data_IF_050990202899
#
_entry.id   IF_050990202899
#
_cell.length_a   1.000
_cell.length_b   1.000
_cell.length_c   1.000
_cell.angle_alpha   90.00
_cell.angle_beta   90.00
_cell.angle_gamma   90.00
#
_symmetry.space_group_name_H-M   'P 1'
#
loop_
_entity.id
_entity.type
_entity.pdbx_description
1 polymer ?
#
# COMPACT_ATOMS: atom_id res chain seq x y z
N UNK A 1 40.17 -14.05 2.56
CA UNK A 1 39.54 -13.68 2.00
C UNK A 1 38.65 -13.80 0.30
N UNK A 2 39.08 -15.03 -0.29
CA UNK A 2 38.49 -15.14 -1.07
C UNK A 2 37.03 -15.92 -1.21
N UNK A 3 36.81 -16.82 0.21
CA UNK A 3 35.66 -17.30 0.66
C UNK A 3 34.64 -16.30 0.86
N UNK A 4 34.94 -15.19 1.81
CA UNK A 4 33.61 -14.18 1.57
C UNK A 4 33.63 -13.54 0.68
N UNK A 5 34.49 -13.03 -0.38
CA UNK A 5 33.52 -12.66 -1.84
C UNK A 5 32.51 -13.67 -2.55
N UNK A 6 32.36 -14.74 -2.57
CA UNK A 6 31.91 -15.62 -2.79
C UNK A 6 30.16 -15.50 -2.71
N UNK A 7 30.56 -15.63 -0.95
CA UNK A 7 29.15 -15.58 -0.24
C UNK A 7 28.68 -13.93 -0.25
N UNK A 8 29.34 -13.17 -0.38
CA UNK A 8 28.85 -11.44 -0.73
C UNK A 8 28.34 -11.72 -2.15
N UNK A 9 28.74 -12.15 -3.09
CA UNK A 9 28.00 -12.23 -4.65
C UNK A 9 26.49 -13.10 -4.95
N UNK A 10 26.77 -14.40 -3.67
CA UNK A 10 25.77 -15.25 -3.62
C UNK A 10 24.36 -14.62 -2.70
N UNK A 11 25.08 -13.66 -2.08
CA UNK A 11 23.69 -12.83 -1.02
C UNK A 11 23.64 -11.81 -1.74
N UNK A 12 24.09 -11.21 -2.84
CA UNK A 12 23.87 -9.92 -3.85
C UNK A 12 22.64 -10.67 -4.92
N UNK A 13 22.73 -11.63 -5.46
CA UNK A 13 22.15 -12.40 -6.40
C UNK A 13 20.95 -12.64 -5.72
N UNK A 14 20.93 -13.35 -4.84
CA UNK A 14 19.63 -13.57 -3.80
C UNK A 14 18.84 -12.37 -3.26
N UNK A 15 19.41 -11.38 -2.89
CA UNK A 15 18.74 -10.36 -2.54
C UNK A 15 17.69 -9.25 -3.88
N UNK A 16 18.74 -9.81 -4.72
CA UNK A 16 18.22 -9.12 -6.13
C UNK A 16 17.08 -9.58 -6.77
N UNK A 17 17.32 -11.33 -6.70
CA UNK A 17 15.94 -11.70 -6.75
C UNK A 17 15.36 -11.83 -6.37
N UNK A 18 15.13 -11.44 -5.15
CA UNK A 18 14.10 -11.63 -3.75
C UNK A 18 13.19 -9.63 -4.72
N UNK A 19 13.84 -9.12 -4.58
CA UNK A 19 13.20 -7.15 -5.28
C UNK A 19 12.91 -8.02 -6.27
N UNK A 20 13.27 -8.57 -6.80
CA UNK A 20 12.30 -8.80 -8.65
C UNK A 20 11.30 -9.47 -8.60
N UNK A 21 11.25 -10.59 -7.49
CA UNK A 21 9.59 -11.27 -7.36
C UNK A 21 8.83 -10.25 -6.38
N UNK A 22 9.38 -9.34 -5.45
CA UNK A 22 8.61 -8.47 -5.07
C UNK A 22 7.55 -7.61 -5.89
N UNK A 23 8.63 -7.09 -6.63
CA UNK A 23 8.07 -6.02 -7.99
C UNK A 23 7.53 -6.85 -8.98
N UNK A 24 7.86 -7.99 -9.28
CA UNK A 24 6.90 -8.93 -9.97
C UNK A 24 5.36 -9.28 -9.53
N UNK A 25 5.10 -9.15 -8.10
CA UNK A 25 3.50 -9.81 -7.40
C UNK A 25 3.09 -8.25 -7.06
N UNK A 26 4.02 -7.60 -6.82
CA UNK A 26 3.49 -5.79 -6.96
C UNK A 26 2.40 -5.66 -8.40
N UNK A 27 3.34 -5.59 -9.68
CA UNK A 27 3.31 -5.57 -10.96
C UNK A 27 1.33 -6.43 -11.44
N UNK A 28 1.57 -8.11 -10.87
CA UNK A 28 0.33 -8.97 -10.91
C UNK A 28 -0.71 -8.06 -10.08
N UNK A 29 -0.83 -8.13 -9.50
CA UNK A 29 -1.51 -6.85 -8.49
C UNK A 29 -2.50 -5.66 -8.81
N UNK A 30 -1.53 -5.23 -9.11
CA UNK A 30 -1.71 -3.76 -10.27
C UNK A 30 -2.58 -4.42 -11.37
N UNK A 31 -2.41 -4.84 -11.86
CA UNK A 31 -2.96 -5.68 -13.47
C UNK A 31 -4.16 -6.21 -12.75
N UNK A 32 -4.42 -6.92 -11.46
CA UNK A 32 -5.32 -7.78 -10.96
C UNK A 32 -6.43 -6.34 -10.75
N UNK A 33 -6.04 -5.16 -9.84
CA UNK A 33 -6.83 -4.17 -9.79
C UNK A 33 -7.00 -2.99 -10.73
N UNK A 34 -6.62 -3.45 -12.30
CA UNK A 34 -7.46 -3.00 -12.86
C UNK A 34 -8.16 -3.16 -14.10
N UNK A 35 -8.43 -4.85 -13.87
CA UNK A 35 -9.38 -5.80 -14.28
C UNK A 35 -10.65 -6.07 -14.43
N UNK A 36 -11.61 -5.71 -13.38
CA UNK A 36 -12.51 -5.56 -12.89
C UNK A 36 -13.42 -4.30 -13.08
N UNK A 37 -14.55 -4.49 -14.10
CA UNK A 37 -15.08 -3.23 -13.90
C UNK A 37 -16.20 -2.51 -12.30
N UNK A 38 -16.63 -4.39 -11.63
CA UNK A 38 -17.77 -3.62 -10.93
C UNK A 38 -17.48 -4.22 -9.12
N UNK A 39 -16.04 -5.02 -9.13
CA UNK A 39 -15.46 -4.75 -7.83
C UNK A 39 -13.80 -4.91 -8.28
N UNK A 40 -13.13 -3.88 -7.28
CA UNK A 40 -11.99 -3.19 -8.09
C UNK A 40 -11.14 -3.74 -6.26
N UNK A 41 -10.52 -4.77 -6.53
CA UNK A 41 -10.33 -5.90 -5.41
C UNK A 41 -8.74 -4.99 -4.84
N UNK A 42 -8.82 -4.10 -3.65
CA UNK A 42 -7.64 -3.81 -3.18
C UNK A 42 -6.08 -4.77 -2.79
N UNK A 43 -6.32 -5.80 -3.68
CA UNK A 43 -4.87 -6.47 -3.12
C UNK A 43 -3.73 -6.05 -3.06
N UNK A 44 -3.51 -5.31 -3.56
CA UNK A 44 -1.93 -4.41 -3.33
C UNK A 44 -1.88 -3.86 -1.41
N UNK A 45 -2.70 -3.46 -1.23
CA UNK A 45 -2.73 -3.28 0.48
C UNK A 45 -2.14 -4.12 1.38
N UNK A 46 -2.59 -5.93 1.07
CA UNK A 46 -2.44 -6.78 2.30
C UNK A 46 -0.61 -7.09 1.76
N UNK A 47 -0.53 -7.07 0.51
CA UNK A 47 0.93 -7.19 -0.40
C UNK A 47 2.46 -6.63 -0.02
N UNK A 48 1.41 -4.83 0.40
CA UNK A 48 2.79 -4.32 1.01
C UNK A 48 2.95 -4.12 2.32
N UNK A 49 2.21 -4.28 3.18
CA UNK A 49 2.15 -4.82 4.21
C UNK A 49 2.81 -5.95 4.62
N UNK A 50 3.03 -7.34 3.86
CA UNK A 50 3.88 -8.50 4.20
C UNK A 50 4.74 -8.29 3.59
N UNK A 51 5.08 -7.31 2.77
CA UNK A 51 6.66 -7.49 2.25
C UNK A 51 7.14 -6.27 3.28
N UNK A 52 6.49 -4.86 4.34
CA UNK A 52 6.46 -4.06 5.26
C UNK A 52 7.05 -5.09 6.75
N UNK A 53 6.11 -5.94 6.96
CA UNK A 53 6.99 -6.59 7.83
C UNK A 53 8.08 -7.92 7.93
N UNK A 54 8.48 -7.59 7.28
CA UNK A 54 9.39 -8.70 6.80
C UNK A 54 10.82 -7.79 6.49
N UNK A 55 10.86 -6.42 6.74
CA UNK A 55 12.17 -5.45 6.42
C UNK A 55 11.95 -4.24 6.90
N UNK A 56 13.19 -3.57 6.95
CA UNK A 56 13.48 -2.09 7.45
C UNK A 56 12.32 -0.97 7.60
N UNK A 57 12.17 -0.50 8.17
CA UNK A 57 11.31 0.39 8.25
C UNK A 57 11.56 1.38 7.18
N UNK A 58 12.47 1.95 6.43
CA UNK A 58 12.96 2.75 5.39
C UNK A 58 12.60 1.80 4.25
N UNK A 59 12.43 0.63 4.23
CA UNK A 59 12.23 -0.32 3.30
C UNK A 59 10.48 -0.18 2.92
N UNK A 60 10.29 -0.32 3.87
CA UNK A 60 8.62 -0.60 3.89
C UNK A 60 8.10 0.99 3.90
N UNK A 61 8.67 1.90 4.20
CA UNK A 61 7.99 3.31 3.76
C UNK A 61 8.43 3.81 2.09
N UNK A 62 9.17 2.91 1.75
CA UNK A 62 9.45 3.00 0.02
C UNK A 62 8.30 2.10 -0.30
N UNK A 63 8.11 0.84 -0.10
CA UNK A 63 7.24 0.17 -0.79
C UNK A 63 6.11 0.25 -0.19
N UNK A 64 5.58 0.72 0.84
CA UNK A 64 4.45 1.77 0.93
C UNK A 64 3.89 3.12 0.03
N UNK A 65 4.64 3.83 0.05
CA UNK A 65 4.70 4.86 -1.31
C UNK A 65 4.70 4.22 -2.49
N UNK A 66 5.33 3.37 -3.28
CA UNK A 66 5.27 2.87 -4.45
C UNK A 66 3.76 2.15 -4.58
N UNK A 67 3.29 1.39 -3.48
CA UNK A 67 2.26 0.40 -3.94
C UNK A 67 1.12 1.56 -3.90
N UNK A 68 1.10 2.47 -2.41
CA UNK A 68 0.31 3.66 -2.58
C UNK A 68 -0.05 4.44 -4.07
N UNK A 69 0.85 5.20 -4.19
CA UNK A 69 0.96 5.31 -5.88
C UNK A 69 -0.11 4.72 -6.86
N UNK A 70 0.60 3.61 -7.55
CA UNK A 70 -0.11 2.49 -7.85
C UNK A 70 -1.39 2.57 -7.46
N UNK A 71 -2.02 2.59 -6.43
CA UNK A 71 -3.43 2.02 -6.09
C UNK A 71 -4.02 3.36 -6.33
N UNK A 72 -3.73 4.47 -6.05
CA UNK A 72 -4.37 5.68 -6.66
C UNK A 72 -4.37 6.16 -7.76
N UNK A 73 -3.31 5.69 -9.14
CA UNK A 73 -3.48 5.44 -10.38
C UNK A 73 -4.92 4.10 -10.55
N UNK A 74 -4.82 3.35 -10.12
CA UNK A 74 -5.93 2.13 -10.21
C UNK A 74 -7.63 2.53 -9.95
N UNK A 75 -7.15 3.31 -8.82
CA UNK A 75 -9.47 3.68 -8.34
C UNK A 75 -9.32 4.77 -9.18
N UNK A 76 -8.27 5.88 -9.61
CA UNK A 76 -8.62 6.96 -10.02
C UNK A 76 -9.35 8.24 -8.66
N UNK A 77 -8.87 7.80 -7.32
CA UNK A 77 -9.39 8.91 -7.44
C UNK A 77 -7.79 10.00 -6.82
N UNK A 78 -7.90 11.07 -5.77
CA UNK A 78 -7.62 11.94 -5.41
C UNK A 78 -5.97 10.98 -4.94
N UNK A 79 -4.81 11.79 -5.89
CA UNK A 79 -3.77 11.49 -5.63
C UNK A 79 -3.27 11.58 -4.61
N UNK A 80 -2.15 10.63 -3.61
CA UNK A 80 -1.55 10.47 -2.67
C UNK A 80 -2.63 10.59 -1.66
N UNK A 81 -4.05 10.06 -1.62
CA UNK A 81 -4.37 9.97 -0.60
C UNK A 81 -4.57 8.29 -0.01
N UNK A 82 -4.50 7.20 -0.80
CA UNK A 82 -4.07 5.96 -0.31
C UNK A 82 -2.44 6.15 -0.64
N UNK A 83 -1.55 6.86 -0.92
CA UNK A 83 -0.17 6.50 -0.50
C UNK A 83 -0.02 7.39 0.76
N UNK A 84 -0.29 8.50 0.92
CA UNK A 84 -0.03 8.90 2.63
C UNK A 84 -0.26 7.81 3.75
N UNK A 85 -1.65 7.15 3.50
CA UNK A 85 -2.69 6.31 4.46
C UNK A 85 -1.51 4.49 4.39
N UNK A 86 -1.12 3.95 2.92
CA UNK A 86 -0.39 2.98 3.22
C UNK A 86 1.21 2.70 3.47
N UNK A 87 1.63 4.41 3.84
CA UNK A 87 2.90 4.40 4.31
C UNK A 87 2.54 4.44 5.51
N UNK A 88 1.71 5.44 6.19
CA UNK A 88 1.89 5.49 7.65
C UNK A 88 1.34 3.72 7.87
N UNK A 89 0.51 2.97 7.32
CA UNK A 89 0.10 1.49 7.75
C UNK A 89 1.72 0.51 7.78
N UNK A 90 2.31 0.64 6.84
CA UNK A 90 3.45 -0.05 6.45
C UNK A 90 4.47 0.38 7.62
N UNK A 91 4.98 1.93 8.03
CA UNK A 91 5.54 2.39 8.73
C UNK A 91 4.75 1.70 10.12
N UNK A 92 3.87 1.94 10.50
CA UNK A 92 2.84 1.52 11.96
C UNK A 92 3.35 -0.48 11.68
N UNK A 93 3.37 -0.52 10.85
CA UNK A 93 3.12 -2.46 10.88
C UNK A 93 4.77 -2.75 10.87
N UNK A 94 5.62 -1.86 10.59
CA UNK A 94 6.98 -2.30 10.56
C UNK A 94 7.55 -2.06 12.43
N UNK A 95 6.87 -0.97 12.60
CA UNK A 95 7.19 -0.62 13.88
C UNK A 95 6.75 -1.59 15.22
N UNK A 96 5.54 -2.01 14.87
CA UNK A 96 4.91 -3.48 15.85
C UNK A 96 5.27 -3.98 15.80
N UNK A 97 6.15 -4.57 14.71
CA UNK A 97 6.26 -6.02 15.01
C UNK A 97 8.21 -5.82 15.08
N UNK A 98 8.59 -4.74 15.28
CA UNK A 98 10.29 -4.80 15.73
C UNK A 98 10.24 -4.51 17.50
N UNK A 99 8.81 -3.96 17.99
CA UNK A 99 8.61 -3.27 19.62
C UNK A 99 8.07 -4.37 19.85
N UNK A 100 6.96 -4.54 19.54
CA UNK A 100 5.66 -5.12 20.62
C UNK A 100 5.81 -5.96 20.52
N UNK A 101 5.31 -6.74 19.09
CA UNK A 101 4.54 -8.18 18.57
C UNK A 101 5.98 -8.93 18.05
N UNK A 102 5.97 -10.54 18.53
CA UNK A 102 6.54 -11.45 17.91
C UNK A 102 5.78 -11.67 16.52
N UNK A 103 6.92 -12.17 15.34
CA UNK A 103 6.80 -12.52 14.01
C UNK A 103 5.90 -13.85 13.78
N UNK A 104 4.59 -14.04 14.25
CA UNK A 104 4.08 -15.26 14.18
C UNK A 104 2.93 -14.90 12.76
N UNK A 105 2.62 -15.87 12.04
CA UNK A 105 1.62 -15.76 11.05
C UNK A 105 0.67 -15.37 11.38
N UNK A 106 -0.29 -15.89 12.58
CA UNK A 106 -1.57 -15.22 13.37
C UNK A 106 -1.54 -13.56 13.37
N UNK A 107 -0.93 -12.95 13.57
CA UNK A 107 -0.64 -11.94 14.05
C UNK A 107 -0.61 -11.22 13.17
N UNK A 108 0.62 -11.32 12.10
CA UNK A 108 0.69 -11.00 10.55
C UNK A 108 -1.28 -10.75 10.42
N UNK A 109 -1.76 -11.90 10.31
CA UNK A 109 -2.90 -11.53 9.75
C UNK A 109 -3.54 -11.27 10.28
N UNK A 110 -4.10 -11.32 11.56
CA UNK A 110 -4.66 -9.96 12.55
C UNK A 110 -4.44 -8.36 12.21
N UNK A 111 -2.97 -8.11 12.54
CA UNK A 111 -2.66 -7.20 11.96
C UNK A 111 -2.92 -6.26 10.57
N UNK A 112 -2.71 -6.88 9.57
CA UNK A 112 -3.35 -7.25 8.24
C UNK A 112 -4.49 -6.63 8.09
N UNK A 113 -5.29 -7.34 8.77
CA UNK A 113 -6.54 -7.66 8.95
C UNK A 113 -7.30 -6.16 9.61
N UNK A 114 -6.88 -5.53 10.88
CA UNK A 114 -7.35 -4.65 11.17
C UNK A 114 -6.94 -3.35 10.56
N UNK A 115 -5.63 -3.36 9.59
CA UNK A 115 -4.90 -1.93 8.50
C UNK A 115 -6.40 -2.22 7.18
N UNK A 116 -6.22 -3.13 6.97
CA UNK A 116 -7.38 -3.11 5.88
C UNK A 116 -9.03 -2.80 6.26
N UNK A 117 -9.22 -3.23 7.08
CA UNK A 117 -10.74 -2.71 8.03
C UNK A 117 -10.94 -1.01 8.03
N UNK A 118 -9.65 -0.37 8.76
CA UNK A 118 -9.40 0.92 8.98
C UNK A 118 -9.45 1.49 7.82
N UNK A 119 -8.43 0.95 7.01
CA UNK A 119 -8.61 1.58 5.62
C UNK A 119 -10.11 1.95 5.08
N UNK A 120 -10.71 0.81 4.67
CA UNK A 120 -11.65 0.69 4.51
C UNK A 120 -12.97 1.48 4.75
N UNK A 121 -13.00 1.59 6.24
CA UNK A 121 -13.66 2.58 7.12
C UNK A 121 -13.29 4.17 6.54
N UNK A 122 -12.14 4.14 6.43
CA UNK A 122 -11.25 5.80 6.14
C UNK A 122 -11.22 6.40 4.96
N UNK A 123 -11.93 5.04 4.00
CA UNK A 123 -12.21 5.28 2.48
C UNK A 123 -13.38 5.61 2.05
N UNK A 124 -14.73 5.07 3.50
CA UNK A 124 -15.86 5.27 2.89
C UNK A 124 -16.35 6.67 3.95
N UNK A 125 -15.51 7.03 4.94
CA UNK A 125 -15.98 8.20 5.76
C UNK A 125 -15.44 9.28 4.87
N UNK A 126 -14.35 9.36 4.32
CA UNK A 126 -13.71 10.38 3.20
C UNK A 126 -14.37 10.63 2.32
N UNK A 127 -14.78 9.82 1.35
CA UNK A 127 -15.70 9.69 0.16
C UNK A 127 -17.06 10.23 0.36
N UNK A 128 -17.81 9.11 1.28
CA UNK A 128 -18.85 9.38 1.70
C UNK A 128 -19.18 10.97 2.62
N UNK A 129 -18.57 11.21 3.21
CA UNK A 129 -18.66 12.53 4.20
C UNK A 129 -18.06 13.27 3.43
N UNK A 130 -16.57 13.90 2.78
CA UNK A 130 -16.19 14.66 2.05
C UNK A 130 -16.57 14.99 -0.06
N UNK A 131 -16.49 13.74 -0.06
CA UNK A 131 -17.39 13.77 -1.39
C UNK A 131 -18.78 13.73 -1.67
N UNK A 132 -19.38 13.32 -0.66
CA UNK A 132 -21.38 13.60 -1.15
C UNK A 132 -21.06 14.45 -0.78
N UNK A 133 -20.67 15.61 -0.28
CA UNK A 133 -21.24 16.97 -0.43
C UNK A 133 -21.05 17.66 -1.89
N UNK A 134 -20.49 17.08 -2.93
CA UNK A 134 -20.42 17.41 -4.23
C UNK A 134 -20.78 16.87 -5.14
N UNK A 135 -21.80 15.91 -5.14
CA UNK A 135 -22.72 15.40 -6.12
C UNK A 135 -24.15 16.42 -6.53
N UNK A 136 -24.12 17.45 -5.98
CA UNK A 136 -25.09 18.70 -5.94
C UNK A 136 -24.26 20.15 -5.95
N UNK A 137 -23.36 20.30 -6.00
CA UNK A 137 -22.08 21.50 -5.75
C UNK A 137 -21.53 21.78 -6.98
N UNK A 138 -21.19 21.16 -8.02
CA UNK A 138 -20.47 21.31 -8.86
C UNK A 138 -21.32 21.89 -9.61
N UNK A 139 -22.27 22.20 -10.04
CA UNK A 139 -23.72 22.93 -10.79
C UNK A 139 -23.46 24.35 -10.23
N UNK A 140 -23.71 24.44 -9.26
CA UNK A 140 -24.06 26.06 -8.21
C UNK A 140 -21.89 26.85 -8.29
N UNK A 141 -21.16 26.08 -8.50
CA UNK A 141 -19.66 26.52 -8.92
C UNK A 141 -19.74 27.43 -9.70
N UNK A 142 -20.34 26.90 -11.46
CA UNK A 142 -20.06 27.57 -11.92
C UNK A 142 -21.30 28.66 -12.64
N UNK A 143 -22.42 28.47 -11.52
CA UNK A 143 -23.27 29.78 -11.95
C UNK A 143 -23.39 30.94 -10.82
N UNK A 144 -22.23 30.81 -10.03
CA UNK A 144 -21.88 32.02 -9.05
C UNK A 144 -20.86 32.39 -9.04
N UNK A 145 -19.52 31.95 -9.52
CA UNK A 145 -18.00 31.97 -9.30
C UNK A 145 -17.29 32.88 -10.59
N UNK A 146 -18.08 32.39 -11.96
CA UNK A 146 -17.68 33.16 -12.76
C UNK A 146 -18.84 33.52 -13.80
N UNK A 147 -18.88 34.93 -13.15
CA UNK A 147 -20.06 35.60 -14.08
C UNK A 147 -19.46 36.31 -15.43
#
# INVERSE_FOLDING_TARGET
>A
MRIKNIHLKYQRRMTAARWGIFLVIIFVFYIFSGVGSFVKPLLLIPAALCISVNEDELISACTGVLCGLLTDISVGRLLGYNAVFLVAACVFSSLLFVNLLRRNIINVFIVTSVIVFLHGGLDYFLYYVVWSSDENTSLIYYDIILP
#
